data_IF_908215181630
#
_entry.id   IF_908215181630
#
_cell.length_a   1.000
_cell.length_b   1.000
_cell.length_c   1.000
_cell.angle_alpha   90.00
_cell.angle_beta   90.00
_cell.angle_gamma   90.00
#
_symmetry.space_group_name_H-M   'P 1'
#
loop_
_entity.id
_entity.type
_entity.pdbx_description
1 polymer ?
#
# COMPACT_ATOMS: atom_id res chain seq x y z
N UNK A 1 -15.71 -12.29 -26.62
CA UNK A 1 -14.33 -11.01 -26.66
C UNK A 1 -15.00 -9.95 -26.21
N UNK A 2 -16.19 -9.56 -26.02
CA UNK A 2 -16.86 -7.96 -25.72
C UNK A 2 -17.11 -7.91 -24.20
N UNK A 3 -17.43 -9.33 -23.60
CA UNK A 3 -16.82 -9.22 -22.22
C UNK A 3 -15.72 -9.27 -21.69
N UNK A 4 -14.86 -9.90 -21.95
CA UNK A 4 -13.27 -9.64 -21.47
C UNK A 4 -12.32 -8.36 -22.32
N UNK A 5 -12.92 -7.58 -22.73
CA UNK A 5 -12.68 -6.73 -22.97
C UNK A 5 -13.05 -5.58 -22.69
N UNK A 6 -14.30 -5.18 -21.84
CA UNK A 6 -14.79 -4.97 -20.91
C UNK A 6 -14.32 -4.88 -19.64
N UNK A 7 -14.20 -6.32 -18.85
CA UNK A 7 -13.69 -6.37 -17.78
C UNK A 7 -12.09 -6.17 -17.79
N UNK A 8 -11.43 -5.75 -18.46
CA UNK A 8 -9.83 -5.24 -18.88
C UNK A 8 -9.83 -3.90 -18.38
N UNK A 9 -10.97 -2.91 -19.22
CA UNK A 9 -10.79 -1.85 -19.22
C UNK A 9 -11.15 -0.79 -17.98
N UNK A 10 -12.15 -1.42 -17.16
CA UNK A 10 -12.85 -0.41 -16.07
C UNK A 10 -11.68 -0.83 -15.38
N UNK A 11 -10.42 -1.24 -14.65
CA UNK A 11 -9.09 -1.53 -14.00
C UNK A 11 -8.47 -0.51 -14.16
N UNK A 12 -8.14 -0.26 -15.70
CA UNK A 12 -6.93 0.46 -16.39
C UNK A 12 -7.23 1.83 -16.01
N UNK A 13 -8.24 2.61 -16.70
CA UNK A 13 -9.18 3.69 -16.43
C UNK A 13 -9.16 4.12 -14.89
N UNK A 14 -9.33 3.33 -14.18
CA UNK A 14 -9.44 3.56 -12.36
C UNK A 14 -8.01 4.00 -11.70
N UNK A 15 -6.92 3.07 -12.52
CA UNK A 15 -5.82 3.16 -11.88
C UNK A 15 -4.77 4.09 -12.29
N UNK A 16 -5.17 4.47 -13.46
CA UNK A 16 -4.31 5.03 -14.31
C UNK A 16 -4.61 6.96 -13.93
N UNK A 17 -5.91 7.04 -13.69
CA UNK A 17 -6.23 8.18 -13.28
C UNK A 17 -5.52 8.52 -11.86
N UNK A 18 -5.70 7.44 -10.73
CA UNK A 18 -4.60 7.44 -9.43
C UNK A 18 -3.26 7.70 -9.83
N UNK A 19 -2.51 7.67 -10.63
CA UNK A 19 -0.94 8.43 -10.57
C UNK A 19 -0.93 9.46 -10.30
N UNK A 20 -1.32 10.21 -10.72
CA UNK A 20 -1.65 11.64 -10.98
C UNK A 20 -2.11 12.49 -9.40
N UNK A 21 -2.78 11.85 -8.34
CA UNK A 21 -3.36 12.10 -7.04
C UNK A 21 -1.58 11.50 -6.41
N UNK A 22 -1.47 10.51 -6.73
CA UNK A 22 -0.58 9.88 -5.72
C UNK A 22 0.65 11.10 -5.92
N UNK A 23 1.25 11.48 -6.67
CA UNK A 23 2.29 12.28 -7.35
C UNK A 23 2.03 13.57 -6.74
N UNK A 24 0.38 13.96 -7.06
CA UNK A 24 0.32 15.37 -5.60
C UNK A 24 0.41 15.10 -4.25
N UNK A 25 -0.11 13.84 -3.59
CA UNK A 25 -0.49 13.59 -2.37
C UNK A 25 1.22 13.56 -1.61
N UNK A 26 2.02 12.77 -2.55
CA UNK A 26 3.44 13.06 -2.20
C UNK A 26 3.75 14.62 -2.07
N UNK A 27 3.81 15.38 -3.07
CA UNK A 27 4.13 16.58 -3.18
C UNK A 27 3.53 17.49 -2.32
N UNK A 28 2.54 17.12 -1.68
CA UNK A 28 1.78 17.63 -0.71
C UNK A 28 2.14 17.45 0.77
N UNK A 29 2.57 15.81 0.94
CA UNK A 29 3.47 15.85 1.95
C UNK A 29 4.88 16.28 2.25
N UNK A 30 5.73 16.04 1.09
CA UNK A 30 6.48 16.65 1.27
C UNK A 30 7.10 18.08 1.41
N UNK A 31 5.98 18.84 0.43
CA UNK A 31 5.85 20.55 1.03
C UNK A 31 5.08 20.60 2.51
N UNK A 32 4.71 19.80 3.59
CA UNK A 32 4.20 19.86 4.48
C UNK A 32 6.03 19.99 5.52
N UNK A 33 6.63 19.15 5.06
CA UNK A 33 7.28 18.23 5.82
C UNK A 33 8.45 19.79 6.60
N UNK A 34 8.42 19.68 7.71
CA UNK A 34 9.50 20.62 8.64
C UNK A 34 10.61 20.27 8.93
N UNK A 35 11.02 18.29 9.08
CA UNK A 35 12.08 17.56 8.97
C UNK A 35 12.55 16.58 8.51
N UNK A 36 13.80 16.00 8.52
CA UNK A 36 13.91 15.35 7.68
C UNK A 36 13.49 13.60 7.39
N UNK A 37 12.81 13.60 9.17
CA UNK A 37 12.54 12.56 9.09
C UNK A 37 11.04 12.61 8.59
N UNK A 38 10.36 13.45 8.57
CA UNK A 38 9.24 13.96 7.46
C UNK A 38 9.34 13.98 5.89
N UNK A 39 10.64 14.04 5.73
CA UNK A 39 10.95 14.42 4.12
C UNK A 39 10.66 12.71 3.67
N UNK A 40 12.01 11.84 4.43
CA UNK A 40 12.13 10.45 4.04
C UNK A 40 10.83 9.82 4.27
N UNK A 41 9.89 10.02 5.30
CA UNK A 41 8.78 9.80 5.19
C UNK A 41 8.02 9.85 4.31
N UNK A 42 7.60 11.44 3.32
CA UNK A 42 6.45 11.21 2.87
C UNK A 42 7.45 10.78 1.13
N UNK A 43 8.45 10.69 1.10
CA UNK A 43 8.93 10.26 -0.27
C UNK A 43 8.76 8.65 -0.12
N UNK A 44 8.93 7.65 1.32
CA UNK A 44 9.12 6.18 1.32
C UNK A 44 7.55 6.11 0.88
N UNK A 45 6.51 6.93 1.23
CA UNK A 45 4.95 6.32 1.77
C UNK A 45 4.37 6.75 -0.20
N UNK A 46 5.21 8.43 -0.07
CA UNK A 46 4.45 8.43 -1.51
C UNK A 46 4.83 7.35 -2.90
N UNK A 47 6.25 7.66 -2.56
CA UNK A 47 6.33 6.50 -3.73
C UNK A 47 6.08 5.28 -3.87
N UNK A 48 5.99 4.44 -2.42
CA UNK A 48 5.30 3.18 -2.43
C UNK A 48 3.71 3.15 -2.85
N UNK A 49 3.27 4.40 -3.18
CA UNK A 49 1.85 4.84 -3.62
C UNK A 49 1.85 5.19 -4.74
N UNK A 50 2.51 5.62 -5.38
CA UNK A 50 2.87 5.71 -6.47
C UNK A 50 3.30 4.45 -7.40
N UNK A 51 4.20 3.73 -7.13
CA UNK A 51 4.77 2.29 -7.07
C UNK A 51 3.38 1.35 -7.64
N UNK A 52 1.97 0.93 -6.35
CA UNK A 52 1.56 0.44 -6.77
C UNK A 52 0.28 0.88 -7.75
N UNK A 53 -0.05 1.55 -7.97
CA UNK A 53 -0.92 2.14 -9.00
C UNK A 53 -0.06 2.11 -10.58
N UNK A 54 1.70 2.32 -10.77
CA UNK A 54 2.01 2.61 -11.67
C UNK A 54 2.28 0.79 -12.31
N UNK A 55 2.53 0.09 -11.46
CA UNK A 55 2.81 -1.10 -11.62
C UNK A 55 1.30 -2.03 -11.80
N UNK A 56 0.33 -1.88 -10.94
CA UNK A 56 -0.92 -2.84 -11.65
C UNK A 56 -1.87 -1.37 -13.06
N UNK A 57 -1.14 -0.55 -13.30
CA UNK A 57 -1.35 0.37 -14.63
C UNK A 57 -0.56 -0.54 -15.52
N UNK A 58 0.96 -0.58 -15.67
CA UNK A 58 1.68 -1.39 -16.57
C UNK A 58 1.26 -2.73 -16.75
N UNK A 59 0.61 -3.29 -15.47
CA UNK A 59 0.01 -4.41 -15.63
C UNK A 59 -0.94 -5.28 -16.87
N UNK A 60 -2.01 -3.96 -16.67
CA UNK A 60 -2.95 -4.14 -17.41
C UNK A 60 -2.95 -3.54 -18.72
N UNK A 61 -2.05 -2.39 -19.00
CA UNK A 61 -2.09 -2.01 -20.61
C UNK A 61 -0.98 -3.15 -20.88
N UNK A 62 -0.51 -4.25 -20.39
CA UNK A 62 1.05 -4.95 -21.42
C UNK A 62 -0.41 -5.84 -21.06
N UNK A 63 -0.88 -6.63 -20.69
CA UNK A 63 -1.83 -7.92 -20.05
C UNK A 63 -2.72 -7.55 -22.15
N UNK A 64 -3.62 -6.63 -22.04
CA UNK A 64 -4.50 -5.69 -23.10
C UNK A 64 -3.31 -6.09 -24.43
N UNK A 65 -2.32 -5.85 -24.16
CA UNK A 65 -1.33 -5.31 -25.61
C UNK A 65 -0.80 -6.63 -26.39
N UNK A 66 -0.52 -7.52 -25.21
CA UNK A 66 0.56 -8.91 -25.84
C UNK A 66 -0.16 -9.86 -24.73
N UNK A 67 -1.90 -10.26 -25.33
CA UNK A 67 -2.71 -11.34 -24.96
C UNK A 67 -1.62 -12.58 -24.73
N UNK A 68 -0.88 -13.11 -25.87
CA UNK A 68 -0.23 -13.99 -26.44
C UNK A 68 0.92 -14.80 -25.55
N UNK A 69 1.49 -14.00 -24.51
CA UNK A 69 2.83 -14.50 -23.90
C UNK A 69 2.16 -14.73 -22.52
N UNK A 70 2.33 -16.21 -22.09
CA UNK A 70 2.00 -16.36 -20.68
C UNK A 70 3.65 -16.09 -19.87
N UNK A 71 4.55 -16.21 -20.52
CA UNK A 71 5.79 -15.19 -19.73
C UNK A 71 6.06 -14.04 -18.86
N UNK A 72 4.87 -13.12 -19.78
CA UNK A 72 4.61 -11.63 -19.94
C UNK A 72 3.94 -11.86 -18.44
N UNK A 73 3.02 -11.96 -18.63
CA UNK A 73 1.80 -12.64 -17.76
C UNK A 73 1.99 -12.96 -15.95
N UNK A 74 3.08 -13.92 -16.58
CA UNK A 74 3.15 -14.47 -15.38
C UNK A 74 4.62 -13.17 -14.48
N UNK A 75 5.48 -12.25 -14.67
CA UNK A 75 6.08 -11.85 -14.34
C UNK A 75 5.13 -10.83 -13.82
N UNK A 76 4.57 -10.04 -14.77
CA UNK A 76 3.45 -8.68 -13.96
C UNK A 76 2.87 -9.30 -13.19
N UNK A 77 2.00 -10.64 -12.79
CA UNK A 77 1.41 -10.92 -11.85
C UNK A 77 2.30 -11.17 -10.54
N UNK A 78 3.95 -11.59 -10.77
CA UNK A 78 4.75 -11.28 -9.61
C UNK A 78 4.86 -9.71 -9.03
N UNK A 79 5.59 -8.63 -10.13
CA UNK A 79 5.13 -7.62 -9.77
C UNK A 79 4.12 -6.80 -8.60
N UNK A 80 2.91 -7.28 -9.48
CA UNK A 80 1.70 -6.80 -8.46
C UNK A 80 1.43 -7.17 -7.05
N UNK A 81 2.43 -8.68 -6.57
CA UNK A 81 2.07 -8.91 -5.56
C UNK A 81 3.75 -8.35 -4.53
N UNK A 82 4.55 -8.36 -5.13
CA UNK A 82 5.57 -7.65 -5.05
C UNK A 82 5.20 -6.22 -4.06
N UNK A 83 4.68 -5.39 -5.25
CA UNK A 83 4.39 -4.30 -4.81
C UNK A 83 3.71 -4.07 -3.47
N UNK A 84 2.75 -4.65 -3.43
CA UNK A 84 1.99 -4.68 -1.86
C UNK A 84 2.76 -5.00 -0.70
N UNK A 85 3.93 -5.90 -0.96
CA UNK A 85 4.84 -6.05 0.43
C UNK A 85 5.21 -5.10 0.51
N UNK A 86 5.93 -4.20 -0.32
CA UNK A 86 6.45 -2.82 -0.07
C UNK A 86 5.64 -1.84 -0.13
N UNK A 87 4.27 -2.20 -0.35
CA UNK A 87 3.34 -0.70 -0.36
C UNK A 87 2.46 -1.05 1.39
N UNK A 88 3.03 -2.27 1.92
CA UNK A 88 2.36 -2.37 3.41
C UNK A 88 3.18 -1.74 4.46
N UNK A 89 5.07 -1.79 3.92
CA UNK A 89 6.30 -1.34 4.57
C UNK A 89 5.99 -0.11 4.48
N UNK A 90 5.84 0.29 2.96
CA UNK A 90 5.80 2.20 3.17
C UNK A 90 4.77 2.49 4.39
N UNK A 91 3.41 2.16 4.06
CA UNK A 91 1.90 2.37 4.97
C UNK A 91 2.64 2.89 6.38
N UNK A 92 3.10 1.97 6.49
CA UNK A 92 3.32 1.87 8.67
C UNK A 92 4.92 2.69 8.77
N UNK A 93 5.68 3.23 7.40
CA UNK A 93 6.59 3.90 8.06
C UNK A 93 6.87 5.35 8.72
N UNK A 94 5.28 5.77 7.97
CA UNK A 94 5.31 7.08 8.59
C UNK A 94 4.87 7.07 10.14
N UNK A 95 3.93 5.86 10.54
CA UNK A 95 3.54 6.00 11.84
C UNK A 95 4.86 5.38 13.17
N UNK A 96 5.60 4.70 12.33
CA UNK A 96 7.24 4.31 12.70
C UNK A 96 8.39 4.85 13.05
N UNK A 97 8.26 5.85 12.25
CA UNK A 97 9.08 7.23 12.28
C UNK A 97 8.71 8.44 12.77
N UNK A 98 7.56 8.78 12.65
CA UNK A 98 7.24 10.34 13.59
C UNK A 98 6.25 10.24 14.61
N UNK A 99 6.01 9.03 15.35
CA UNK A 99 5.63 8.90 16.33
C UNK A 99 6.31 8.43 17.51
N UNK A 100 6.32 8.48 18.62
CA UNK A 100 7.60 8.73 19.68
C UNK A 100 6.84 6.98 20.53
N UNK A 101 7.24 6.19 20.05
CA UNK A 101 6.99 4.66 20.79
C UNK A 101 7.96 3.84 21.67
N UNK A 102 9.37 4.59 21.37
CA UNK A 102 10.31 4.04 22.28
C UNK A 102 11.05 3.32 21.42
N UNK A 103 11.90 2.68 21.77
CA UNK A 103 12.94 1.21 20.86
C UNK A 103 12.09 0.55 20.57
N UNK A 104 10.88 -0.01 20.91
CA UNK A 104 10.55 -1.19 19.77
C UNK A 104 10.16 -0.77 18.76
N UNK A 105 10.20 0.74 18.35
CA UNK A 105 9.86 1.07 16.89
C UNK A 105 10.90 1.28 15.75
N UNK A 106 12.11 1.02 16.48
CA UNK A 106 13.14 1.02 15.58
C UNK A 106 13.24 -0.69 15.64
N UNK A 107 13.28 -1.43 16.32
CA UNK A 107 12.92 -3.02 15.58
C UNK A 107 11.97 -3.56 14.70
N UNK A 108 10.59 -2.51 14.58
CA UNK A 108 9.75 -2.92 13.77
C UNK A 108 10.30 -2.48 12.91
N UNK A 109 10.52 -1.15 12.65
CA UNK A 109 11.66 -0.49 11.17
C UNK A 109 11.99 -1.43 10.43
N UNK A 110 13.10 -2.00 11.28
CA UNK A 110 13.53 -3.28 10.80
C UNK A 110 12.91 -4.43 10.13
N UNK A 111 11.84 -4.98 10.97
CA UNK A 111 10.88 -6.17 10.69
C UNK A 111 10.47 -5.92 9.48
N UNK A 112 9.65 -4.70 9.30
CA UNK A 112 8.52 -4.89 8.38
C UNK A 112 9.47 -4.85 6.94
N UNK A 113 10.99 -3.42 6.73
CA UNK A 113 11.86 -4.15 5.75
C UNK A 113 12.16 -5.08 5.26
N UNK A 114 12.46 -6.13 6.07
CA UNK A 114 12.95 -7.34 5.67
C UNK A 114 11.83 -8.63 5.59
N UNK A 115 10.96 -8.27 6.13
CA UNK A 115 9.25 -8.95 5.80
C UNK A 115 9.31 -8.95 4.49
N UNK A 116 9.36 -7.66 3.96
CA UNK A 116 9.06 -7.08 2.46
C UNK A 116 9.59 -7.54 1.40
N UNK A 117 11.30 -7.67 1.64
CA UNK A 117 12.21 -8.39 1.12
C UNK A 117 11.72 -9.77 0.79
N UNK A 118 11.67 -10.51 2.41
CA UNK A 118 11.36 -11.98 2.56
C UNK A 118 10.46 -12.37 1.51
N UNK A 119 9.50 -11.39 1.59
CA UNK A 119 8.50 -11.79 1.10
C UNK A 119 8.44 -11.45 -0.50
N UNK A 120 8.94 -10.60 -0.95
CA UNK A 120 9.82 -10.40 -2.10
C UNK A 120 10.45 -11.73 -2.84
N UNK A 121 11.17 -12.26 -2.49
CA UNK A 121 12.30 -13.61 -2.12
C UNK A 121 11.11 -14.71 -2.65
N UNK A 122 10.33 -14.87 -1.68
CA UNK A 122 9.30 -15.70 -1.56
C UNK A 122 8.38 -15.89 -2.87
N UNK A 123 7.79 -14.85 -3.36
CA UNK A 123 7.43 -14.25 -4.85
C UNK A 123 8.26 -15.24 -6.03
N UNK A 124 9.34 -14.77 -5.84
CA UNK A 124 10.44 -15.31 -7.28
C UNK A 124 10.43 -16.43 -6.81
N UNK A 125 10.62 -16.98 -5.93
CA UNK A 125 11.11 -18.43 -5.82
C UNK A 125 10.09 -19.37 -5.54
N UNK A 126 8.71 -19.80 -5.20
CA UNK A 126 8.25 -20.52 -4.86
C UNK A 126 6.93 -19.67 -5.71
N UNK A 127 6.51 -18.72 -6.98
CA UNK A 127 5.54 -18.31 -7.22
C UNK A 127 4.09 -19.11 -7.12
N UNK A 128 2.99 -18.40 -6.21
CA UNK A 128 2.00 -19.33 -5.90
C UNK A 128 1.79 -20.71 -5.30
N UNK A 129 3.03 -21.55 -5.00
CA UNK A 129 2.61 -22.74 -5.18
C UNK A 129 2.36 -22.95 -3.35
N UNK A 130 2.73 -21.72 -3.07
CA UNK A 130 1.78 -21.98 -1.29
C UNK A 130 1.50 -20.65 -1.01
N UNK A 131 0.08 -20.79 -1.59
CA UNK A 131 -0.83 -19.21 -0.95
C UNK A 131 -0.93 -19.54 0.45
N UNK A 132 -0.94 -20.22 1.18
CA UNK A 132 -0.88 -19.99 2.75
C UNK A 132 0.29 -19.37 3.50
N UNK A 133 1.47 -19.38 2.85
CA UNK A 133 2.87 -18.87 3.18
C UNK A 133 2.51 -17.37 2.61
N UNK A 134 2.10 -16.93 1.79
CA UNK A 134 1.84 -15.66 0.91
C UNK A 134 0.75 -15.38 1.65
N UNK A 135 -0.19 -15.36 2.29
CA UNK A 135 -1.06 -14.69 3.41
C UNK A 135 -0.66 -14.45 4.82
N UNK A 136 -0.01 -15.77 5.32
CA UNK A 136 0.64 -15.49 6.55
C UNK A 136 1.85 -14.03 6.69
N UNK A 137 2.27 -14.26 5.20
CA UNK A 137 3.37 -13.14 5.55
C UNK A 137 2.70 -11.65 5.44
N UNK A 138 1.65 -11.39 4.53
CA UNK A 138 0.88 -10.71 4.42
C UNK A 138 0.00 -9.86 5.85
N UNK A 139 -0.36 -11.28 6.29
CA UNK A 139 -1.16 -11.08 7.61
C UNK A 139 0.16 -10.71 8.54
N UNK A 140 0.96 -11.17 8.59
CA UNK A 140 2.05 -10.90 9.43
C UNK A 140 2.25 -9.11 9.55
N UNK A 141 2.71 -9.16 8.44
CA UNK A 141 3.35 -7.25 7.80
C UNK A 141 2.25 -6.62 8.22
N UNK A 142 0.31 -6.74 8.33
CA UNK A 142 -0.27 -6.37 9.05
C UNK A 142 -0.81 -6.27 10.44
N UNK A 143 -0.45 -6.85 10.46
CA UNK A 143 -1.03 -7.51 12.44
C UNK A 143 0.37 -6.89 13.10
N UNK A 144 1.25 -7.13 12.91
CA UNK A 144 2.69 -7.08 14.05
C UNK A 144 2.45 -5.54 13.99
N UNK A 145 3.22 -4.33 13.02
CA UNK A 145 2.83 -3.64 13.10
C UNK A 145 2.01 -2.73 14.23
N UNK A 146 0.60 -2.73 13.44
CA UNK A 146 -0.66 -2.66 14.36
C UNK A 146 -0.66 -2.53 15.62
N UNK A 147 -0.03 -3.92 16.08
CA UNK A 147 0.20 -3.96 17.43
C UNK A 147 1.03 -2.78 18.24
N UNK A 148 1.94 -2.88 17.58
CA UNK A 148 3.26 -1.84 18.31
C UNK A 148 2.75 -0.05 18.04
N UNK A 149 2.07 -0.03 16.38
CA UNK A 149 1.21 1.50 16.29
C UNK A 149 -0.03 1.44 17.62
N UNK A 150 -0.70 0.81 18.04
CA UNK A 150 -1.74 0.46 18.74
C UNK A 150 -1.27 0.84 20.08
N UNK A 151 -0.05 0.45 20.54
CA UNK A 151 0.40 0.54 21.52
C UNK A 151 0.69 2.36 22.52
N UNK A 152 0.81 3.13 21.54
CA UNK A 152 1.05 4.51 21.26
C UNK A 152 0.19 5.54 22.62
N UNK A 153 1.29 5.94 23.32
CA UNK A 153 0.13 6.94 23.97
C UNK A 153 -0.81 7.89 23.36
N UNK A 154 -0.37 8.77 21.93
CA UNK A 154 -1.14 9.46 21.26
C UNK A 154 -1.84 8.53 20.00
N UNK A 155 -3.47 8.48 20.68
CA UNK A 155 -4.21 7.62 19.30
C UNK A 155 -4.84 8.31 18.36
N UNK A 156 -4.44 9.58 18.06
CA UNK A 156 -4.52 10.47 16.62
C UNK A 156 -4.74 9.82 15.55
N UNK A 157 -5.28 9.60 15.15
CA UNK A 157 -5.61 8.56 13.47
C UNK A 157 -5.17 7.06 13.67
N UNK A 158 -5.43 6.69 14.80
CA UNK A 158 -5.27 4.94 14.87
C UNK A 158 -6.44 4.44 14.82
N UNK A 159 -8.05 5.10 14.95
CA UNK A 159 -9.33 4.66 14.31
C UNK A 159 -9.39 4.63 12.76
N UNK A 160 -8.87 5.61 12.19
CA UNK A 160 -8.63 6.00 10.45
C UNK A 160 -7.21 4.64 10.01
N UNK A 161 -6.95 4.35 10.70
CA UNK A 161 -5.87 3.23 10.69
C UNK A 161 -6.26 1.77 10.78
N UNK A 162 -7.36 1.63 11.68
CA UNK A 162 -7.96 0.57 11.80
C UNK A 162 -8.74 0.38 10.86
N UNK A 163 -9.63 1.54 10.36
CA UNK A 163 -10.70 1.47 9.53
C UNK A 163 -10.29 1.76 7.89
N UNK A 164 -8.93 2.05 7.70
CA UNK A 164 -8.35 1.62 6.27
C UNK A 164 -7.78 0.25 6.39
N UNK A 165 -7.13 -0.64 7.21
CA UNK A 165 -6.74 -2.12 7.47
C UNK A 165 -8.29 -2.61 7.14
N UNK A 166 -9.40 -2.36 7.79
CA UNK A 166 -10.65 -3.21 7.79
C UNK A 166 -11.32 -3.48 6.40
N UNK A 167 -11.33 -2.00 5.38
CA UNK A 167 -11.24 -1.88 4.39
C UNK A 167 -10.71 -2.92 3.29
N UNK A 168 -8.79 -3.19 3.39
CA UNK A 168 -8.39 -4.10 3.10
C UNK A 168 -8.40 -4.96 3.42
N UNK A 169 -8.63 -5.57 4.27
CA UNK A 169 -9.09 -7.07 4.64
C UNK A 169 -10.64 -7.38 4.29
N UNK A 170 -11.04 -6.66 4.07
CA UNK A 170 -12.76 -6.90 3.62
C UNK A 170 -12.40 -7.24 1.25
N UNK A 171 -10.96 -6.47 1.34
CA UNK A 171 -10.66 -6.14 -0.24
C UNK A 171 -10.13 -7.56 -0.47
N UNK A 172 -9.28 -8.12 0.63
CA UNK A 172 -8.54 -9.70 0.66
C UNK A 172 -9.81 -10.51 -0.36
N UNK A 173 -10.92 -10.85 -0.30
CA UNK A 173 -11.94 -11.30 -0.25
C UNK A 173 -12.31 -11.37 -1.31
N UNK A 174 -12.39 -10.37 -2.39
CA UNK A 174 -12.53 -10.40 -3.64
C UNK A 174 -11.39 -10.28 -4.13
N UNK A 175 -10.07 -10.25 -4.07
CA UNK A 175 -8.64 -10.84 -4.27
C UNK A 175 -8.69 -12.37 -4.24
N UNK A 176 -9.20 -13.29 -3.42
CA UNK A 176 -9.06 -14.00 -3.38
C UNK A 176 -9.92 -15.03 -4.25
N UNK A 177 -11.02 -14.06 -4.38
CA UNK A 177 -12.07 -14.66 -5.33
C UNK A 177 -11.87 -14.41 -6.63
N UNK A 178 -10.96 -13.61 -7.04
CA UNK A 178 -10.35 -13.08 -8.58
C UNK A 178 -10.76 -14.58 -9.75
N UNK A 179 -11.58 -14.80 -10.75
CA UNK A 179 -11.70 -16.07 -11.57
C UNK A 179 -12.74 -16.56 -10.85
N UNK A 180 -13.65 -16.15 -9.58
CA UNK A 180 -14.84 -16.81 -9.34
C UNK A 180 -16.07 -15.90 -9.43
N UNK A 181 -15.85 -15.10 -8.87
CA UNK A 181 -16.87 -14.29 -9.04
C UNK A 181 -16.62 -12.81 -10.38
N UNK A 182 -17.64 -12.45 -11.27
CA UNK A 182 -17.36 -11.32 -12.67
C UNK A 182 -16.71 -10.06 -11.66
N UNK A 183 -16.11 -9.51 -12.03
CA UNK A 183 -15.45 -8.10 -11.60
C UNK A 183 -14.35 -8.63 -10.06
N UNK A 184 -14.47 -9.52 -9.77
CA UNK A 184 -13.81 -9.05 -8.49
C UNK A 184 -12.47 -8.73 -8.24
N UNK A 185 -11.80 -8.84 -9.34
CA UNK A 185 -10.05 -7.98 -9.36
C UNK A 185 -10.75 -5.92 -9.50
N UNK A 186 -12.05 -6.13 -10.51
CA UNK A 186 -12.23 -4.39 -10.47
C UNK A 186 -12.49 -4.04 -9.30
N UNK A 187 -13.49 -4.92 -8.00
CA UNK A 187 -14.28 -4.26 -7.16
C UNK A 187 -12.78 -4.85 -6.30
N UNK A 188 -11.93 -5.54 -5.56
CA UNK A 188 -10.61 -5.51 -5.23
C UNK A 188 -9.98 -3.65 -5.07
N UNK A 189 -9.40 -3.75 -6.30
CA UNK A 189 -9.09 -2.24 -6.67
C UNK A 189 -9.58 -1.24 -5.76
N UNK A 190 -10.71 -0.87 -6.21
CA UNK A 190 -11.80 0.03 -5.23
C UNK A 190 -11.69 -0.10 -3.80
N UNK A 191 -11.65 -1.70 -3.27
CA UNK A 191 -11.05 -1.25 -1.72
C UNK A 191 -9.49 -0.96 -1.28
N UNK A 192 -9.02 -1.14 -2.36
CA UNK A 192 -7.34 -0.66 -2.29
C UNK A 192 -7.03 0.72 -2.24
N UNK A 193 -8.03 1.33 -3.02
CA UNK A 193 -8.14 2.98 -2.92
C UNK A 193 -8.14 3.42 -2.03
N UNK A 194 -9.83 3.12 -1.81
CA UNK A 194 -10.57 3.50 -0.35
C UNK A 194 -9.60 3.42 0.63
N UNK A 195 -8.97 1.93 1.10
CA UNK A 195 -8.42 1.82 1.63
C UNK A 195 -6.87 2.75 2.01
N UNK A 196 -6.20 3.17 0.75
CA UNK A 196 -4.80 3.80 0.75
C UNK A 196 -5.36 5.59 0.84
N UNK A 197 -6.41 5.55 0.31
CA UNK A 197 -7.06 7.19 0.53
C UNK A 197 -7.34 7.51 2.13
N UNK A 198 -7.78 6.44 2.91
CA UNK A 198 -7.99 6.75 4.47
C UNK A 198 -6.86 6.49 5.08
N UNK A 199 -5.91 5.67 4.70
CA UNK A 199 -4.38 5.98 5.37
C UNK A 199 -3.63 7.22 4.97
N UNK A 200 -3.73 7.26 3.96
CA UNK A 200 -3.46 9.03 3.21
C UNK A 200 -3.74 10.21 4.47
N UNK A 201 -5.84 10.24 4.35
CA UNK A 201 -5.95 11.20 5.01
C UNK A 201 -5.38 11.26 6.65
N UNK A 202 -5.13 10.14 7.15
CA UNK A 202 -4.42 9.62 8.41
C UNK A 202 -3.31 10.10 8.78
N UNK A 203 -2.27 10.50 7.95
CA UNK A 203 -1.15 10.47 7.54
C UNK A 203 -1.09 12.24 7.81
N UNK A 204 -1.46 12.80 6.60
CA UNK A 204 -1.95 13.86 6.16
C UNK A 204 -2.09 14.62 7.57
N UNK A 205 -3.42 14.46 8.10
CA UNK A 205 -4.28 15.08 9.09
C UNK A 205 -3.53 15.04 10.21
N UNK A 206 -3.17 13.71 11.25
CA UNK A 206 -2.18 13.36 12.24
C UNK A 206 -0.95 13.37 12.33
N UNK A 207 0.17 13.47 11.58
CA UNK A 207 1.26 13.51 11.50
C UNK A 207 1.42 14.46 10.60
N UNK A 208 1.29 14.85 9.94
CA UNK A 208 1.55 16.57 8.91
C UNK A 208 1.08 17.44 9.57
N UNK A 209 -0.06 17.33 10.11
CA UNK A 209 -0.99 18.60 10.41
C UNK A 209 -0.90 18.91 11.73
N UNK A 210 -0.64 17.88 12.64
CA UNK A 210 -0.73 17.91 13.80
C UNK A 210 -0.28 19.38 14.86
N UNK A 211 -0.60 19.68 16.01
CA UNK A 211 0.03 20.89 16.33
C UNK A 211 0.94 21.28 17.02
N UNK A 212 1.90 20.68 16.75
CA UNK A 212 3.39 20.67 16.82
C UNK A 212 4.27 21.57 15.17
N UNK A 213 3.53 21.36 14.06
CA UNK A 213 3.46 22.18 13.42
C UNK A 213 3.06 23.93 13.13
N UNK A 214 2.35 24.12 14.45
CA UNK A 214 1.98 25.59 14.13
C UNK A 214 2.71 25.82 15.30
N UNK A 215 3.07 25.62 16.05
CA UNK A 215 4.18 26.13 17.65
C UNK A 215 5.24 26.70 16.96
N UNK A 216 5.60 25.75 15.54
CA UNK A 216 7.08 26.45 14.74
C UNK A 216 7.02 27.29 13.52
N UNK A 217 5.07 27.63 13.33
CA UNK A 217 5.35 28.86 12.64
C UNK A 217 4.91 30.14 13.00
N UNK A 218 4.48 29.80 13.80
CA UNK A 218 4.34 31.01 14.86
C UNK A 218 5.74 31.58 16.14
N UNK A 219 6.33 30.84 15.53
CA UNK A 219 7.69 31.44 16.52
C UNK A 219 8.71 32.18 15.79
#
# INVERSE_FOLDING_TARGET
MLRTAILTRLPVCTMQLLIGPSFVGMALLHWLSANNWEKITAWVYGMGLCALFLVSTVFHIITWKKSHMRSVEHCFHMCDRVVIYFFIAASYTPWLNLRELGPLTAHMRWFIWLMAVAGTIYVFNYHEKYKVVELAFYLTMGFFPALVVTSMNNTDGLYELACGGLIYCLGVVFFKSDGVIPFAHAIWHVFVVLAAAVHYYAIWKYLYRSPRAETIRDA
#
